data_IF_046474735696
#
_entry.id   IF_046474735696
#
_cell.length_a   1.000
_cell.length_b   1.000
_cell.length_c   1.000
_cell.angle_alpha   90.00
_cell.angle_beta   90.00
_cell.angle_gamma   90.00
#
_symmetry.space_group_name_H-M   'P 1'
#
loop_
_entity.id
_entity.type
_entity.pdbx_description
1 polymer ?
#
# COMPACT_ATOMS: atom_id res chain seq x y z
N UNK A 1 13.33 1.55 0.36
CA UNK A 1 13.83 2.46 -0.47
C UNK A 1 13.03 3.45 -1.20
N UNK A 2 12.96 4.64 -1.31
CA UNK A 2 12.47 5.46 -1.85
C UNK A 2 11.72 5.18 -3.33
N UNK A 3 10.52 5.60 -3.28
CA UNK A 3 9.73 5.54 -4.82
C UNK A 3 9.04 3.90 -4.15
N UNK A 4 9.14 2.91 -3.73
CA UNK A 4 8.11 1.64 -3.35
C UNK A 4 6.73 1.88 -3.26
N UNK A 5 6.13 1.44 -3.85
CA UNK A 5 5.17 0.98 -3.91
C UNK A 5 4.36 0.08 -2.57
N UNK A 6 3.52 0.73 -1.58
CA UNK A 6 3.17 0.31 -0.23
C UNK A 6 1.35 0.33 -0.11
N UNK A 7 0.99 -0.87 0.45
CA UNK A 7 -0.56 -0.82 0.58
C UNK A 7 -0.84 -0.55 2.08
N UNK A 8 -1.64 0.72 2.43
CA UNK A 8 -1.82 1.22 3.69
C UNK A 8 -3.24 0.86 4.31
N UNK A 9 -3.40 0.03 5.12
CA UNK A 9 -4.48 -0.24 5.79
C UNK A 9 -4.95 -0.30 7.31
N UNK A 10 -5.31 0.66 7.79
CA UNK A 10 -5.46 0.39 9.10
C UNK A 10 -6.81 -0.14 10.27
N UNK A 11 -6.15 -1.62 10.74
CA UNK A 11 -7.44 -2.74 10.84
C UNK A 11 -8.15 -2.52 12.16
N UNK A 12 -7.38 -1.09 13.29
CA UNK A 12 -7.65 -0.67 14.57
C UNK A 12 -9.29 -0.28 13.76
N UNK A 13 -9.10 0.66 13.01
CA UNK A 13 -10.16 1.92 12.45
C UNK A 13 -10.78 1.20 11.72
N UNK A 14 -10.19 0.22 10.99
CA UNK A 14 -10.91 -0.25 9.63
C UNK A 14 -10.71 0.77 8.43
N UNK A 15 -9.94 1.87 8.50
CA UNK A 15 -9.82 2.29 7.37
C UNK A 15 -8.83 1.90 6.72
N UNK A 16 -9.11 1.83 4.98
CA UNK A 16 -8.34 1.52 3.69
C UNK A 16 -7.81 2.87 3.21
N UNK A 17 -6.32 3.03 3.25
CA UNK A 17 -5.46 3.88 2.63
C UNK A 17 -5.75 3.74 0.81
N UNK A 18 -5.48 2.15 1.06
CA UNK A 18 -4.84 1.53 -0.51
C UNK A 18 -3.54 1.77 -0.52
N UNK A 19 -2.94 2.33 -2.50
CA UNK A 19 -1.98 2.16 -2.44
C UNK A 19 -0.90 3.58 -2.12
N UNK A 20 0.28 3.50 -1.96
CA UNK A 20 0.61 5.09 -1.52
C UNK A 20 1.99 4.29 -1.72
N UNK A 21 3.20 5.94 -1.92
CA UNK A 21 4.19 5.85 -2.09
C UNK A 21 5.72 5.89 -1.03
N UNK A 22 6.38 4.82 -0.83
CA UNK A 22 7.35 5.07 0.30
C UNK A 22 8.59 6.35 -0.14
N UNK A 23 8.62 7.18 0.43
CA UNK A 23 9.42 8.35 0.53
C UNK A 23 10.62 8.42 1.32
N UNK A 24 10.24 7.90 2.65
CA UNK A 24 11.37 7.63 3.54
C UNK A 24 11.22 6.73 4.46
N UNK A 25 12.66 6.71 5.48
CA UNK A 25 12.08 5.93 6.42
C UNK A 25 12.67 6.90 7.83
N UNK A 26 12.00 7.27 8.51
CA UNK A 26 12.36 8.00 9.93
C UNK A 26 12.61 7.02 10.98
N UNK A 27 13.97 7.12 11.67
CA UNK A 27 14.33 6.20 12.86
C UNK A 27 13.99 6.92 13.74
N UNK A 28 13.91 6.32 14.78
CA UNK A 28 13.36 6.28 15.99
C UNK A 28 14.38 7.56 16.72
N UNK A 29 14.37 8.56 17.71
CA UNK A 29 14.69 9.51 17.85
C UNK A 29 14.47 10.14 19.95
N UNK A 30 14.94 10.77 20.13
CA UNK A 30 14.65 11.26 21.92
C UNK A 30 12.84 12.05 21.46
N UNK A 31 12.72 12.77 20.34
CA UNK A 31 11.30 13.25 19.99
C UNK A 31 10.26 11.87 19.63
N UNK A 32 10.53 11.04 18.73
CA UNK A 32 9.50 9.88 18.33
C UNK A 32 10.43 8.57 18.32
N UNK A 33 9.86 7.84 19.62
CA UNK A 33 10.32 6.61 20.06
C UNK A 33 10.12 5.24 18.80
N UNK A 34 9.28 5.58 17.94
CA UNK A 34 8.73 4.29 16.82
C UNK A 34 9.38 4.96 15.97
N UNK A 35 9.51 3.94 14.74
CA UNK A 35 10.09 4.15 13.41
C UNK A 35 8.50 4.77 12.84
N UNK A 36 8.88 5.92 11.90
CA UNK A 36 7.85 6.31 10.35
C UNK A 36 8.09 6.18 9.83
N UNK A 37 7.56 5.42 8.77
CA UNK A 37 7.41 5.71 7.42
C UNK A 37 6.75 6.90 6.69
N UNK A 38 7.79 7.57 6.22
CA UNK A 38 6.87 8.59 5.26
C UNK A 38 6.36 8.00 4.06
N UNK A 39 5.32 8.32 3.62
CA UNK A 39 4.43 7.63 2.87
C UNK A 39 3.29 8.88 1.92
N UNK A 40 3.68 9.34 0.85
CA UNK A 40 2.79 9.91 -0.01
C UNK A 40 1.62 9.34 -0.48
N UNK A 41 0.60 9.66 0.30
CA UNK A 41 -1.41 8.59 -0.12
C UNK A 41 -2.04 9.65 -0.49
N UNK A 42 -3.06 9.05 -1.16
CA UNK A 42 -4.07 9.61 -1.84
C UNK A 42 -4.79 10.12 -0.61
N UNK A 43 -5.12 11.44 -0.60
CA UNK A 43 -6.63 12.08 0.02
C UNK A 43 -7.06 12.62 -0.49
N UNK A 44 -8.24 12.99 0.27
CA UNK A 44 -9.46 13.58 -0.13
C UNK A 44 -8.88 15.11 0.16
N UNK A 45 -9.06 16.24 -0.79
CA UNK A 45 -8.49 17.32 -0.64
C UNK A 45 -9.31 18.45 0.21
N UNK A 46 -10.85 18.22 0.31
CA UNK A 46 -11.81 18.81 1.82
C UNK A 46 -10.73 18.40 2.74
N UNK A 47 -9.93 17.20 3.32
CA UNK A 47 -9.60 16.76 4.26
C UNK A 47 -8.11 17.45 4.71
N UNK A 48 -7.37 17.78 3.52
CA UNK A 48 -5.98 18.75 3.53
C UNK A 48 -6.24 19.99 4.09
N UNK A 49 -7.06 20.81 4.29
CA UNK A 49 -7.94 22.21 4.26
C UNK A 49 -7.50 21.97 5.97
N UNK A 50 -6.97 23.40 6.34
CA UNK A 50 -7.06 23.78 7.59
C UNK A 50 -8.30 24.59 7.68
N UNK A 51 -8.81 23.80 9.10
CA UNK A 51 -9.79 24.50 9.52
C UNK A 51 -9.79 25.00 10.79
N UNK A 52 -10.03 26.69 11.24
CA UNK A 52 -10.03 27.38 12.06
C UNK A 52 -9.40 26.35 13.73
N UNK A 53 -8.06 26.74 13.94
CA UNK A 53 -7.80 26.27 15.22
C UNK A 53 -7.33 25.05 15.68
N UNK A 54 -7.49 24.38 14.76
CA UNK A 54 -7.23 23.00 14.47
C UNK A 54 -6.24 22.40 12.82
N UNK A 55 -5.05 21.59 13.36
CA UNK A 55 -4.30 21.01 11.34
C UNK A 55 -4.95 20.68 10.93
N UNK A 56 -4.88 19.85 9.37
CA UNK A 56 -5.68 19.11 8.85
C UNK A 56 -6.14 18.09 9.35
N UNK A 57 -6.63 17.05 9.32
CA UNK A 57 -6.92 16.04 9.59
C UNK A 57 -7.07 15.07 7.85
N UNK A 58 -6.28 14.22 7.48
CA UNK A 58 -6.40 13.82 6.19
C UNK A 58 -6.51 12.99 6.38
N UNK A 59 -7.96 12.33 5.15
CA UNK A 59 -8.45 11.13 5.30
C UNK A 59 -8.32 10.50 4.03
N UNK A 60 -8.48 9.12 3.52
CA UNK A 60 -8.53 8.58 2.64
C UNK A 60 -8.93 9.47 1.41
N UNK A 61 -8.53 9.09 0.08
CA UNK A 61 -9.29 9.16 -1.26
C UNK A 61 -10.57 7.89 -1.33
N UNK A 62 -12.03 9.36 -1.90
CA UNK A 62 -13.32 8.39 -2.12
C UNK A 62 -13.09 7.48 -3.70
N UNK A 63 -13.84 6.79 -3.62
CA UNK A 63 -13.46 6.28 -5.02
C UNK A 63 -14.17 6.74 -6.08
N UNK A 64 -13.48 7.65 -6.97
CA UNK A 64 -13.89 8.22 -8.29
C UNK A 64 -13.76 9.37 -7.62
N UNK A 65 -13.63 10.09 -6.78
CA UNK A 65 -13.43 11.46 -6.08
C UNK A 65 -11.98 11.75 -6.76
N UNK A 66 -12.04 13.46 -6.16
CA UNK A 66 -10.90 14.28 -6.58
C UNK A 66 -9.89 13.53 -5.73
N UNK A 67 -8.42 13.65 -5.91
CA UNK A 67 -7.45 13.04 -5.06
C UNK A 67 -6.49 14.29 -5.08
N UNK A 68 -5.90 14.24 -4.05
CA UNK A 68 -4.50 15.14 -3.37
C UNK A 68 -3.18 13.90 -3.07
N UNK A 69 -2.41 14.53 -3.41
CA UNK A 69 -0.95 13.46 -2.55
C UNK A 69 -0.63 14.15 -1.71
N UNK A 70 -0.70 13.65 -0.57
CA UNK A 70 0.01 13.98 1.28
C UNK A 70 1.20 13.26 1.41
N UNK A 71 1.89 13.45 1.81
CA UNK A 71 3.02 13.16 2.95
C UNK A 71 2.75 12.64 4.17
N UNK A 72 2.54 11.77 4.79
CA UNK A 72 2.32 11.82 5.87
C UNK A 72 2.72 10.48 6.57
N UNK A 73 3.84 10.85 7.92
CA UNK A 73 3.88 9.72 8.65
C UNK A 73 3.31 8.36 9.02
N UNK A 74 3.70 7.07 8.51
CA UNK A 74 3.04 5.82 8.97
C UNK A 74 3.80 4.82 9.80
N UNK A 75 3.07 4.56 10.71
CA UNK A 75 3.44 3.33 11.54
C UNK A 75 4.16 2.10 10.84
N UNK A 76 4.93 1.51 10.85
CA UNK A 76 5.17 0.20 10.19
C UNK A 76 4.02 -0.55 10.15
N UNK A 77 3.29 -1.06 11.07
CA UNK A 77 2.33 -1.62 11.58
C UNK A 77 0.89 -1.93 10.01
N UNK A 78 1.00 -0.38 9.57
CA UNK A 78 -0.52 -0.30 9.12
C UNK A 78 -0.32 -0.52 7.55
N UNK A 79 1.45 -0.71 7.22
CA UNK A 79 2.06 -1.29 5.83
C UNK A 79 1.09 -3.10 5.69
N UNK A 80 0.57 -3.32 4.89
CA UNK A 80 -0.59 -4.00 4.89
C UNK A 80 0.52 -5.28 3.79
N UNK A 81 1.00 -4.62 2.26
CA UNK A 81 1.76 -4.91 1.33
C UNK A 81 2.95 -3.78 0.89
N UNK A 82 3.87 -4.78 0.54
CA UNK A 82 4.70 -4.13 -0.25
C UNK A 82 5.04 -4.55 -1.87
N UNK A 83 5.05 -3.51 -2.61
CA UNK A 83 5.47 -4.01 -4.27
C UNK A 83 6.56 -4.31 -4.47
N UNK A 84 6.72 -5.23 -5.81
CA UNK A 84 8.27 -5.91 -6.59
C UNK A 84 7.90 -4.17 -7.23
N UNK A 85 6.95 -3.23 -7.67
CA UNK A 85 6.82 -2.36 -8.24
C UNK A 85 7.96 -1.34 -7.46
N UNK A 86 8.38 -0.22 -7.95
CA UNK A 86 9.06 1.26 -7.41
C UNK A 86 8.34 2.31 -8.99
N UNK A 87 8.56 3.62 -8.28
CA UNK A 87 7.83 4.54 -9.15
C UNK A 87 9.18 5.50 -8.94
N UNK A 88 9.49 6.33 -9.87
CA UNK A 88 10.45 7.23 -9.65
C UNK A 88 10.43 9.00 -9.22
N UNK A 89 10.41 8.48 -8.32
CA UNK A 89 10.03 10.47 -7.33
C UNK A 89 10.90 11.47 -7.63
N UNK A 90 10.92 12.45 -8.02
CA UNK A 90 11.71 13.73 -7.85
C UNK A 90 12.05 13.67 -6.40
N UNK A 91 13.21 14.81 -6.43
CA UNK A 91 14.19 14.78 -5.14
C UNK A 91 13.05 15.57 -4.31
N UNK A 92 12.67 16.43 -4.24
CA UNK A 92 11.71 17.37 -3.30
C UNK A 92 9.66 16.67 -3.71
N UNK A 93 9.32 16.69 -2.66
CA UNK A 93 7.54 16.11 -3.09
C UNK A 93 7.02 17.41 -2.18
N UNK A 94 8.10 18.61 -1.69
CA UNK A 94 7.00 19.89 -1.31
C UNK A 94 6.00 20.51 -1.89
N UNK A 95 6.46 20.35 -3.70
CA UNK A 95 5.99 21.32 -4.34
C UNK A 95 4.85 20.07 -5.20
N UNK A 96 3.41 20.80 -4.80
CA UNK A 96 2.17 20.48 -5.72
C UNK A 96 2.57 19.78 -6.48
N UNK A 97 2.64 20.28 -7.85
CA UNK A 97 3.09 19.99 -9.23
C UNK A 97 3.98 18.37 -9.12
N UNK A 98 4.94 18.64 -8.23
CA UNK A 98 6.08 17.35 -7.96
C UNK A 98 4.85 16.15 -7.20
N UNK A 99 3.90 16.40 -6.07
CA UNK A 99 3.28 15.16 -5.76
C UNK A 99 2.35 14.32 -6.98
N UNK A 100 2.01 15.83 -7.63
CA UNK A 100 0.56 15.42 -8.66
C UNK A 100 1.19 14.40 -9.68
N UNK A 101 1.90 14.45 -9.77
CA UNK A 101 2.90 14.09 -11.16
C UNK A 101 3.33 12.07 -10.28
N UNK A 102 3.70 12.12 -9.18
CA UNK A 102 3.28 10.86 -8.60
C UNK A 102 2.53 10.22 -8.24
N UNK A 103 1.26 10.96 -8.06
CA UNK A 103 -0.33 10.21 -7.93
C UNK A 103 -0.53 9.70 -9.52
N UNK A 104 -0.41 10.72 -10.40
CA UNK A 104 -1.45 10.35 -11.63
C UNK A 104 -0.28 8.68 -12.37
N UNK A 105 1.19 9.08 -11.93
CA UNK A 105 1.46 7.96 -12.11
C UNK A 105 1.58 6.59 -11.27
N UNK A 106 0.96 6.68 -10.25
CA UNK A 106 0.48 5.54 -9.01
C UNK A 106 -1.19 5.26 -9.34
N UNK A 107 -1.75 5.89 -9.75
CA UNK A 107 -2.90 5.42 -10.56
C UNK A 107 -3.02 5.27 -11.98
N UNK A 108 -2.35 5.42 -12.60
CA UNK A 108 -1.98 4.47 -13.86
C UNK A 108 -1.34 3.40 -13.55
N UNK A 109 -0.68 2.99 -13.09
CA UNK A 109 0.15 1.83 -12.45
C UNK A 109 -1.49 0.97 -11.87
N UNK A 110 -2.35 1.58 -10.70
CA UNK A 110 -3.12 0.39 -10.04
C UNK A 110 -3.78 0.63 -11.34
N UNK A 111 -4.84 1.43 -12.10
CA UNK A 111 -5.32 1.08 -13.03
C UNK A 111 -5.22 0.00 -14.08
N UNK A 112 -3.55 -0.24 -14.60
CA UNK A 112 -3.12 -1.29 -14.92
C UNK A 112 -3.02 -2.37 -15.28
N UNK A 113 -3.29 -2.91 -13.24
CA UNK A 113 -3.56 -4.05 -12.17
C UNK A 113 -4.67 -3.70 -11.62
N UNK A 114 -5.71 -4.49 -12.23
CA UNK A 114 -7.15 -4.61 -11.61
C UNK A 114 -7.23 -5.36 -10.36
N UNK A 115 -6.81 -6.58 -10.81
CA UNK A 115 -6.12 -8.01 -10.17
C UNK A 115 -4.91 -6.88 -8.65
N UNK A 116 -4.33 -6.10 -8.80
CA UNK A 116 -3.33 -5.59 -7.73
C UNK A 116 -2.22 -5.51 -8.33
N UNK A 117 -1.39 -4.63 -7.49
CA UNK A 117 0.27 -5.06 -8.09
C UNK A 117 1.33 -6.30 -7.34
N UNK A 118 1.64 -6.78 -8.23
CA UNK A 118 2.62 -7.58 -7.76
C UNK A 118 3.15 -7.28 -6.33
N UNK A 119 3.40 -8.74 -6.09
CA UNK A 119 3.72 -8.08 -4.56
C UNK A 119 5.06 -8.97 -4.08
N UNK A 120 6.10 -8.40 -3.55
CA UNK A 120 7.53 -8.84 -2.87
C UNK A 120 7.27 -9.81 -2.30
N UNK A 121 8.22 -10.88 -2.69
CA UNK A 121 8.44 -12.37 -2.11
C UNK A 121 8.89 -11.81 -0.69
N UNK A 122 8.59 -12.16 0.61
CA UNK A 122 9.69 -12.28 1.42
C UNK A 122 11.34 -13.21 1.51
N UNK A 123 11.02 -14.33 1.12
CA UNK A 123 12.03 -15.55 1.08
C UNK A 123 12.87 -14.88 -0.19
N UNK A 124 12.01 -14.77 -1.28
CA UNK A 124 13.50 -14.90 -2.76
C UNK A 124 13.76 -13.45 -2.98
N UNK A 125 13.04 -12.35 -2.93
CA UNK A 125 13.20 -11.05 -2.93
C UNK A 125 13.71 -10.54 -1.86
N UNK A 126 13.55 -10.58 -0.81
CA UNK A 126 13.78 -9.96 0.44
C UNK A 126 14.67 -10.52 1.37
N UNK A 127 15.15 -11.86 0.78
CA UNK A 127 15.84 -12.75 1.41
C UNK A 127 16.01 -13.15 3.29
N UNK A 128 14.77 -13.58 3.97
CA UNK A 128 14.23 -13.63 4.87
C UNK A 128 14.71 -15.09 4.99
N UNK A 129 15.74 -15.28 5.52
CA UNK A 129 16.32 -16.56 5.66
C UNK A 129 15.67 -17.84 6.96
N UNK A 130 14.71 -17.20 7.99
CA UNK A 130 13.80 -17.72 9.06
C UNK A 130 13.41 -18.97 8.62
N UNK A 131 13.37 -20.44 9.01
CA UNK A 131 12.99 -21.38 8.83
C UNK A 131 11.43 -21.70 9.45
N UNK A 132 11.05 -20.99 10.00
CA UNK A 132 9.37 -20.74 10.17
C UNK A 132 9.29 -20.38 8.98
N UNK A 133 9.36 -18.96 8.90
CA UNK A 133 8.72 -18.39 7.58
C UNK A 133 8.58 -19.90 6.53
N UNK A 134 9.93 -19.91 5.75
CA UNK A 134 9.71 -21.25 5.14
C UNK A 134 8.77 -22.33 5.10
N UNK A 135 8.55 -22.58 6.79
CA UNK A 135 7.66 -23.40 6.52
C UNK A 135 6.57 -22.95 6.39
N UNK A 136 5.62 -21.71 6.79
CA UNK A 136 4.73 -21.46 7.17
C UNK A 136 4.54 -20.85 5.33
N UNK A 137 5.79 -20.56 4.83
CA UNK A 137 5.25 -20.09 3.34
C UNK A 137 5.00 -21.82 2.18
N UNK A 138 5.77 -22.81 2.57
CA UNK A 138 5.77 -24.20 1.98
C UNK A 138 4.12 -24.47 2.34
N UNK A 139 3.86 -24.26 3.95
CA UNK A 139 2.25 -24.58 4.41
C UNK A 139 1.46 -23.62 3.36
N UNK A 140 1.09 -22.74 3.25
CA UNK A 140 0.16 -21.48 2.18
C UNK A 140 0.34 -22.75 1.04
N UNK A 141 1.36 -22.44 0.75
CA UNK A 141 1.42 -23.43 -1.08
C UNK A 141 0.65 -24.21 -1.36
N UNK A 142 1.17 -25.74 -0.10
CA UNK A 142 0.12 -26.86 -0.12
C UNK A 142 -1.07 -26.97 0.17
N UNK A 143 -1.91 -25.82 0.91
CA UNK A 143 -2.98 -25.64 1.14
C UNK A 143 -3.59 -24.85 -0.14
N UNK A 144 -2.84 -23.93 -0.49
CA UNK A 144 -3.26 -23.79 -2.10
C UNK A 144 -3.42 -24.45 -2.85
N UNK A 145 -2.80 -25.42 -3.06
CA UNK A 145 -2.80 -26.40 -4.31
C UNK A 145 -4.35 -27.68 -3.95
N UNK A 146 -4.26 -27.51 -2.47
CA UNK A 146 -5.61 -28.72 -2.12
C UNK A 146 -6.80 -27.52 -2.33
N UNK A 147 -6.46 -26.42 -1.92
CA UNK A 147 -7.62 -25.85 -2.24
C UNK A 147 -8.10 -25.52 -3.70
N UNK A 148 -7.21 -25.48 -4.63
CA UNK A 148 -7.39 -25.31 -5.98
C UNK A 148 -7.66 -26.97 -6.90
N UNK A 149 -7.23 -27.84 -6.13
CA UNK A 149 -7.74 -29.28 -6.61
C UNK A 149 -9.73 -29.34 -5.90
N UNK A 150 -10.14 -28.99 -4.97
CA UNK A 150 -11.05 -28.86 -4.14
C UNK A 150 -12.12 -28.73 -5.58
N UNK A 151 -13.41 -29.66 -5.77
CA UNK A 151 -13.94 -29.80 -6.72
C UNK A 151 -15.10 -28.85 -6.25
N UNK A 152 -15.63 -28.10 -5.45
CA UNK A 152 -16.04 -26.50 -4.58
C UNK A 152 -15.95 -25.82 -5.34
N UNK A 153 -14.39 -25.99 -5.36
CA UNK A 153 -13.29 -24.70 -5.46
C UNK A 153 -13.65 -23.94 -7.02
N UNK A 154 -13.08 -25.37 -7.69
CA UNK A 154 -13.18 -25.05 -9.04
C UNK A 154 -14.74 -24.38 -9.65
N UNK A 155 -15.70 -25.14 -8.97
CA UNK A 155 -17.07 -24.49 -9.52
C UNK A 155 -17.55 -23.22 -9.30
N UNK A 156 -16.75 -22.36 -7.96
CA UNK A 156 -17.39 -21.58 -7.25
C UNK A 156 -16.58 -20.33 -7.77
N UNK A 157 -15.13 -20.64 -8.76
CA UNK A 157 -14.23 -19.65 -9.17
C UNK A 157 -14.85 -19.54 -10.94
N UNK A 158 -15.12 -20.66 -11.37
CA UNK A 158 -16.31 -20.71 -12.75
C UNK A 158 -17.37 -19.77 -12.69
N UNK A 159 -17.83 -19.73 -11.87
CA UNK A 159 -19.20 -19.16 -11.92
C UNK A 159 -18.58 -17.69 -11.54
N UNK A 160 -17.85 -17.17 -10.89
CA UNK A 160 -17.23 -15.75 -10.85
C UNK A 160 -17.18 -15.16 -12.42
N UNK A 161 -16.05 -15.82 -13.33
CA UNK A 161 -15.98 -15.55 -14.63
C UNK A 161 -16.99 -15.53 -15.51
N UNK A 162 -17.78 -16.02 -15.10
CA UNK A 162 -19.38 -15.93 -16.75
C UNK A 162 -20.75 -14.41 -15.56
N UNK A 163 -20.19 -14.20 -14.99
CA UNK A 163 -21.01 -12.74 -14.26
C UNK A 163 -20.16 -11.08 -14.54
N UNK A 164 -19.51 -11.27 -15.45
CA UNK A 164 -18.57 -10.12 -15.63
C UNK A 164 -18.98 -9.78 -17.73
#
# INVERSE_FOLDING_TARGET
RAGRIVKVHDAGSGTDWGYGVAVGLQLPSKQMPVHALHVLLLCDPASLVRKTGEGPVPRPARKGGAVEGEVLPVALHLVTQISALRICIPQDLRPTDNKRSVVLQLQELVQRHPDGLPQLDPVEDMGITDEKLHEAARKVQELEEVLHKNPVYKLESSKQEGDQ
#
